data_IF_141082179876
#
_entry.id   IF_141082179876
#
_cell.length_a   1.000
_cell.length_b   1.000
_cell.length_c   1.000
_cell.angle_alpha   90.00
_cell.angle_beta   90.00
_cell.angle_gamma   90.00
#
_symmetry.space_group_name_H-M   'P 1'
#
loop_
_entity.id
_entity.type
_entity.pdbx_description
1 polymer ?
#
# COMPACT_ATOMS: atom_id res chain seq x y z
N UNK A 1 5.43 -25.60 6.35
CA UNK A 1 5.24 -24.71 5.31
C UNK A 1 4.24 -24.12 5.96
N UNK A 2 3.80 -23.28 5.28
CA UNK A 2 2.98 -21.99 5.91
C UNK A 2 2.51 -21.60 7.58
N UNK A 3 3.85 -20.53 7.48
CA UNK A 3 3.01 -19.26 8.40
C UNK A 3 3.57 -17.76 7.85
N UNK A 4 4.25 -17.69 6.48
CA UNK A 4 4.50 -16.45 6.07
C UNK A 4 3.26 -15.64 5.43
N UNK A 5 2.38 -16.31 5.28
CA UNK A 5 1.35 -15.44 4.17
C UNK A 5 0.62 -14.53 5.33
N UNK A 6 0.44 -15.20 6.42
CA UNK A 6 -0.16 -13.97 7.60
C UNK A 6 0.06 -12.83 7.80
N UNK A 7 1.83 -12.93 7.53
CA UNK A 7 2.21 -11.64 7.61
C UNK A 7 2.00 -10.91 6.31
N UNK A 8 1.91 -11.13 4.99
CA UNK A 8 1.60 -10.37 4.25
C UNK A 8 0.14 -9.71 3.96
N UNK A 9 -0.83 -10.73 5.12
CA UNK A 9 -2.43 -10.53 5.01
C UNK A 9 -2.90 -9.77 5.90
N UNK A 10 -1.57 -9.45 6.83
CA UNK A 10 -1.71 -8.90 7.74
C UNK A 10 -2.74 -7.27 7.62
N UNK A 11 -3.89 -6.81 8.36
CA UNK A 11 -5.06 -6.05 8.14
C UNK A 11 -4.74 -4.17 9.05
N UNK A 12 -3.77 -3.31 8.35
CA UNK A 12 -3.81 -2.37 9.38
C UNK A 12 -4.67 -1.57 8.88
N UNK A 13 -5.41 -0.86 9.93
CA UNK A 13 -6.51 0.29 9.81
C UNK A 13 -6.95 0.76 10.80
N UNK A 14 -7.89 1.56 11.28
CA UNK A 14 -8.51 2.11 12.47
C UNK A 14 -8.85 1.26 13.28
N UNK A 15 -9.04 0.29 13.08
CA UNK A 15 -9.99 -0.74 13.67
C UNK A 15 -8.62 -1.93 14.14
N UNK A 16 -7.59 -2.10 13.50
CA UNK A 16 -6.72 -3.16 13.94
C UNK A 16 -5.44 -1.90 13.79
N UNK A 17 -4.78 -1.43 14.69
CA UNK A 17 -3.68 -0.59 14.72
C UNK A 17 -2.40 -1.47 14.36
N UNK A 18 -1.41 -1.56 13.74
CA UNK A 18 -0.49 -2.05 14.18
C UNK A 18 0.26 -2.47 15.23
N UNK A 19 0.88 -3.95 15.11
CA UNK A 19 1.31 -4.45 16.18
C UNK A 19 2.69 -4.71 15.92
N UNK A 20 3.65 -4.26 17.18
CA UNK A 20 4.90 -3.81 17.31
C UNK A 20 5.78 -5.24 16.54
N UNK A 21 5.14 -6.45 17.15
CA UNK A 21 5.81 -7.91 17.41
C UNK A 21 5.85 -8.93 16.52
N UNK A 22 5.21 -8.66 14.93
CA UNK A 22 5.41 -9.73 13.57
C UNK A 22 6.69 -9.34 12.97
N UNK A 23 7.69 -10.19 13.68
CA UNK A 23 8.83 -11.01 12.90
C UNK A 23 9.21 -9.94 11.80
N UNK A 24 10.13 -8.45 12.13
CA UNK A 24 10.52 -7.75 11.49
C UNK A 24 11.52 -8.55 10.06
N UNK A 25 10.90 -8.43 9.10
CA UNK A 25 11.80 -8.95 7.50
C UNK A 25 12.55 -7.85 7.59
N UNK A 26 13.23 -8.88 6.33
CA UNK A 26 14.54 -7.93 5.87
C UNK A 26 13.84 -6.56 5.32
N UNK A 27 14.14 -5.23 5.70
CA UNK A 27 13.98 -4.14 5.03
C UNK A 27 14.93 -3.70 3.97
N UNK A 28 15.27 -2.84 2.41
CA UNK A 28 15.70 -3.18 1.95
C UNK A 28 15.62 -1.76 1.22
N UNK A 29 16.25 -1.03 0.98
CA UNK A 29 16.20 0.14 -0.08
C UNK A 29 15.61 -0.36 -1.42
N UNK A 30 14.46 0.73 -1.87
CA UNK A 30 13.78 0.66 -2.89
C UNK A 30 14.57 1.40 -4.30
N UNK A 31 15.37 0.54 -5.35
CA UNK A 31 15.68 1.21 -6.26
C UNK A 31 14.81 2.37 -6.89
N UNK A 32 15.09 2.82 -8.10
CA UNK A 32 15.03 3.83 -9.63
C UNK A 32 14.08 5.58 -8.72
N UNK A 33 14.49 5.49 -7.09
CA UNK A 33 14.64 6.78 -6.71
C UNK A 33 15.81 7.04 -5.60
N UNK A 34 15.85 8.19 -5.87
CA UNK A 34 16.97 9.40 -5.33
C UNK A 34 16.39 9.02 -3.82
N UNK A 35 15.90 9.11 -3.34
CA UNK A 35 15.01 8.72 -1.89
C UNK A 35 16.06 7.66 -1.36
N UNK A 36 16.08 7.60 -0.22
CA UNK A 36 16.58 7.04 1.05
C UNK A 36 14.86 5.90 1.50
N UNK A 37 14.33 5.41 0.39
CA UNK A 37 13.11 5.06 0.67
C UNK A 37 13.41 2.74 0.79
N UNK A 38 13.01 2.46 1.79
CA UNK A 38 12.62 1.18 2.17
C UNK A 38 11.33 0.64 2.10
N UNK A 39 11.23 -0.95 1.70
CA UNK A 39 10.21 -1.89 1.99
C UNK A 39 10.83 -2.96 2.21
N UNK A 40 9.92 -3.92 2.56
CA UNK A 40 10.04 -5.89 2.73
C UNK A 40 10.75 -6.08 1.24
N UNK A 41 12.22 -6.70 1.35
CA UNK A 41 12.94 -7.09 0.55
C UNK A 41 12.36 -8.05 -0.57
N UNK A 42 11.09 -8.95 -0.21
CA UNK A 42 10.25 -9.50 -1.15
C UNK A 42 9.09 -8.90 -2.06
N UNK A 43 8.69 -7.66 -1.20
CA UNK A 43 8.00 -6.38 -1.89
C UNK A 43 8.79 -5.53 -2.75
N UNK A 44 10.34 -5.43 -2.80
CA UNK A 44 11.10 -4.40 -3.45
C UNK A 44 11.29 -5.37 -4.52
N UNK A 45 11.61 -6.92 -4.31
CA UNK A 45 11.47 -7.66 -5.75
C UNK A 45 10.93 -8.33 -6.56
N UNK A 46 9.24 -7.89 -6.60
CA UNK A 46 8.03 -8.26 -7.15
C UNK A 46 7.75 -6.55 -7.58
N UNK A 47 8.02 -5.91 -6.89
CA UNK A 47 8.33 -4.13 -7.80
C UNK A 47 8.98 -4.16 -8.84
N UNK A 48 10.51 -4.34 -8.40
CA UNK A 48 11.06 -4.81 -9.78
C UNK A 48 10.71 -4.92 -10.92
N UNK A 49 9.96 -6.49 -10.50
CA UNK A 49 9.75 -7.06 -11.70
C UNK A 49 8.94 -6.55 -12.22
N UNK A 50 7.62 -6.02 -11.59
CA UNK A 50 6.26 -5.65 -12.39
C UNK A 50 6.75 -4.42 -13.08
N UNK A 51 7.66 -3.45 -12.24
CA UNK A 51 8.14 -2.15 -13.34
C UNK A 51 8.91 -2.36 -14.50
N UNK A 52 10.24 -3.49 -14.47
CA UNK A 52 10.84 -3.83 -15.57
C UNK A 52 10.10 -4.65 -16.91
N UNK A 53 9.07 -5.50 -16.34
CA UNK A 53 7.78 -5.84 -17.45
C UNK A 53 7.07 -5.09 -18.14
N UNK A 54 6.85 -3.78 -17.41
CA UNK A 54 5.99 -3.02 -17.70
C UNK A 54 6.50 -1.98 -18.36
N UNK A 55 8.14 -1.81 -18.69
CA UNK A 55 8.59 -0.98 -19.01
C UNK A 55 8.52 0.77 -18.31
N UNK A 56 8.03 0.81 -16.86
CA UNK A 56 8.10 2.32 -16.30
C UNK A 56 9.08 2.65 -15.52
N UNK A 57 10.33 2.27 -15.59
CA UNK A 57 11.66 2.47 -14.66
C UNK A 57 11.46 4.34 -14.80
N UNK A 58 11.22 5.07 -15.92
CA UNK A 58 11.73 6.08 -16.52
C UNK A 58 10.59 7.52 -16.43
N UNK A 59 9.47 6.53 -16.26
CA UNK A 59 8.25 7.10 -15.99
C UNK A 59 7.82 6.84 -15.06
N UNK A 60 7.72 6.41 -13.47
CA UNK A 60 7.54 6.51 -12.42
C UNK A 60 8.41 6.72 -11.14
N UNK A 61 8.37 7.51 -10.09
CA UNK A 61 8.92 6.69 -8.67
C UNK A 61 8.31 6.59 -7.87
N UNK A 62 9.08 5.85 -6.83
CA UNK A 62 8.21 5.47 -5.91
C UNK A 62 8.72 7.05 -5.17
N UNK A 63 7.72 7.17 -4.10
CA UNK A 63 7.69 8.64 -3.35
C UNK A 63 7.70 8.17 -1.93
N UNK A 64 7.31 6.77 -1.56
CA UNK A 64 7.03 6.47 -0.19
C UNK A 64 7.36 5.03 0.19
N UNK A 65 7.09 4.81 0.88
CA UNK A 65 7.47 3.34 1.08
C UNK A 65 7.73 2.73 2.87
N UNK A 66 8.57 2.71 3.42
CA UNK A 66 8.49 2.02 5.17
C UNK A 66 8.21 3.48 5.82
N UNK A 67 7.63 3.71 7.08
CA UNK A 67 7.48 4.92 7.63
C UNK A 67 7.52 4.60 9.21
N UNK A 68 7.98 4.76 9.90
CA UNK A 68 7.96 4.94 11.07
C UNK A 68 6.65 5.36 11.96
N UNK A 69 6.11 5.20 13.48
CA UNK A 69 5.13 5.76 14.30
C UNK A 69 5.61 7.27 13.91
N UNK A 70 6.84 7.69 14.39
CA UNK A 70 7.33 8.93 14.51
C UNK A 70 7.12 9.62 12.77
N UNK A 71 7.67 9.51 12.59
CA UNK A 71 7.33 10.00 11.15
C UNK A 71 6.08 10.04 10.51
N UNK A 72 5.00 9.23 10.76
CA UNK A 72 3.42 9.26 10.72
C UNK A 72 3.49 9.95 10.92
N UNK A 73 3.57 10.60 12.68
CA UNK A 73 3.07 11.80 13.35
C UNK A 73 3.71 13.30 12.69
N UNK A 74 4.31 12.76 12.34
CA UNK A 74 4.61 14.20 11.40
C UNK A 74 4.31 14.42 10.23
N UNK A 75 3.83 13.49 9.26
CA UNK A 75 2.87 13.97 8.28
C UNK A 75 1.61 14.41 8.53
N UNK A 76 1.26 13.50 9.50
CA UNK A 76 -0.15 13.83 10.17
C UNK A 76 -0.16 14.97 10.29
N UNK A 77 1.11 16.00 11.68
CA UNK A 77 0.06 16.99 11.85
C UNK A 77 0.97 18.28 10.66
N UNK A 78 1.85 18.07 10.13
CA UNK A 78 1.62 18.40 8.74
C UNK A 78 0.79 18.55 7.54
N UNK A 79 -0.36 17.45 7.97
CA UNK A 79 -1.39 17.49 6.72
C UNK A 79 -2.51 18.19 7.69
N UNK A 80 -2.45 18.30 8.86
CA UNK A 80 -3.40 18.94 9.59
C UNK A 80 -3.21 20.64 9.43
N UNK A 81 -1.86 21.09 9.71
CA UNK A 81 -1.53 22.64 9.17
C UNK A 81 -1.66 22.62 7.87
N UNK A 82 -1.61 22.17 6.96
CA UNK A 82 -1.42 22.48 5.67
C UNK A 82 -2.73 22.06 5.03
N UNK A 83 -3.14 21.34 5.18
CA UNK A 83 -4.60 20.57 4.62
C UNK A 83 -6.14 20.70 5.16
N UNK A 84 -5.62 20.88 6.42
CA UNK A 84 -6.83 20.53 7.69
C UNK A 84 -7.64 19.68 7.49
N UNK A 85 -8.19 19.53 9.03
CA UNK A 85 -8.61 18.30 9.69
C UNK A 85 -9.49 17.51 8.46
N UNK A 86 -10.32 17.82 7.95
CA UNK A 86 -11.40 17.25 6.72
C UNK A 86 -9.74 16.26 5.90
N UNK A 87 -9.57 16.92 5.03
CA UNK A 87 -8.64 16.37 4.10
C UNK A 87 -7.69 15.20 5.19
N UNK A 88 -6.92 15.69 5.82
CA UNK A 88 -5.78 14.85 6.91
C UNK A 88 -6.91 13.09 7.21
N UNK A 89 -7.92 13.44 7.71
CA UNK A 89 -8.63 12.17 8.23
C UNK A 89 -9.28 11.78 6.94
N UNK A 90 -9.46 11.76 5.58
CA UNK A 90 -9.72 10.97 4.45
C UNK A 90 -8.13 10.59 3.56
N UNK A 91 -7.16 11.08 4.14
CA UNK A 91 -6.24 10.72 3.36
C UNK A 91 -4.62 10.52 4.17
N UNK A 92 -4.92 10.59 4.96
CA UNK A 92 -3.54 9.98 6.29
C UNK A 92 -4.14 9.15 7.20
N UNK A 93 -3.66 8.24 7.49
CA UNK A 93 -3.78 6.78 8.16
C UNK A 93 -2.93 7.72 9.67
N UNK A 94 -4.01 7.68 11.02
CA UNK A 94 -3.68 8.02 11.97
C UNK A 94 -2.27 6.74 12.51
N UNK A 95 -1.36 7.63 13.72
CA UNK A 95 -0.36 7.52 14.11
C UNK A 95 -0.83 6.12 14.52
N UNK A 96 0.12 4.77 13.83
CA UNK A 96 -0.08 3.64 14.33
C UNK A 96 -1.06 2.36 13.84
N UNK A 97 -2.18 3.38 12.81
CA UNK A 97 -2.80 2.92 11.76
C UNK A 97 -2.59 2.74 10.26
N UNK A 98 -1.26 3.12 9.97
CA UNK A 98 -0.84 3.12 8.86
C UNK A 98 -0.02 1.77 7.92
N UNK A 99 -0.38 1.73 7.21
CA UNK A 99 0.17 0.42 6.30
C UNK A 99 1.45 0.38 5.82
N UNK A 100 2.22 1.89 6.03
CA UNK A 100 3.49 2.11 5.69
C UNK A 100 4.48 1.88 7.02
N UNK A 101 3.73 1.53 8.21
CA UNK A 101 4.05 0.91 9.29
C UNK A 101 5.02 -0.40 8.97
N UNK A 102 4.31 -1.60 7.97
CA UNK A 102 4.55 -2.63 7.69
C UNK A 102 5.95 -2.95 6.36
N UNK A 103 5.94 -1.88 5.96
CA UNK A 103 6.95 -1.96 4.99
C UNK A 103 6.34 -2.88 3.63
N UNK A 104 4.91 -2.95 3.61
CA UNK A 104 4.89 -3.49 2.56
C UNK A 104 3.01 -2.80 2.02
N UNK A 105 3.51 -1.21 2.21
CA UNK A 105 2.51 -0.57 1.10
C UNK A 105 3.60 0.48 0.96
N UNK A 106 3.20 1.02 -0.26
CA UNK A 106 4.62 1.87 -1.22
C UNK A 106 3.30 3.15 -1.65
N UNK A 107 3.82 4.09 -2.22
CA UNK A 107 3.40 5.37 -2.64
C UNK A 107 3.81 5.60 -4.15
N UNK A 108 3.22 5.81 -5.05
CA UNK A 108 3.83 5.64 -6.68
C UNK A 108 3.53 7.24 -7.49
N UNK A 109 4.48 7.61 -7.56
CA UNK A 109 4.12 9.14 -8.43
C UNK A 109 4.65 8.75 -9.87
N UNK A 110 4.02 9.91 -11.02
CA UNK A 110 4.85 10.35 -11.81
C UNK A 110 5.82 10.86 -11.79
N UNK A 111 7.52 10.86 -12.84
CA UNK A 111 8.67 11.25 -12.68
C UNK A 111 8.08 12.66 -13.39
N UNK A 112 8.77 13.43 -13.25
CA UNK A 112 8.69 15.51 -13.49
C UNK A 112 7.82 15.53 -13.52
N UNK A 113 6.67 15.59 -12.24
CA UNK A 113 5.49 16.49 -12.28
C UNK A 113 6.11 17.00 -10.83
N UNK A 114 4.93 18.10 -10.59
CA UNK A 114 4.42 18.28 -9.11
C UNK A 114 4.68 17.62 -7.75
N UNK A 115 6.07 17.58 -6.83
CA UNK A 115 6.02 16.64 -5.68
C UNK A 115 4.45 17.06 -4.30
N UNK A 116 3.88 15.94 -4.51
CA UNK A 116 3.03 16.27 -3.01
C UNK A 116 3.10 14.91 -2.55
N UNK A 117 4.04 14.98 -1.08
CA UNK A 117 3.98 14.11 -0.36
C UNK A 117 2.86 13.38 -0.02
N UNK A 118 1.38 13.91 0.43
CA UNK A 118 0.53 13.00 0.75
C UNK A 118 -0.52 12.25 -0.40
N UNK A 119 -0.62 13.13 -1.79
CA UNK A 119 -1.36 12.77 -2.78
C UNK A 119 -0.53 13.07 -3.91
N UNK A 120 0.93 12.36 -4.05
CA UNK A 120 1.50 11.84 -5.42
C UNK A 120 0.63 11.76 -6.57
N UNK A 121 0.70 13.09 -7.95
CA UNK A 121 0.17 12.03 -9.22
C UNK A 121 0.52 11.32 -9.74
N UNK A 122 -0.50 10.16 -9.70
CA UNK A 122 -0.71 8.91 -10.47
C UNK A 122 -1.97 8.62 -11.37
N UNK A 123 -1.75 9.13 -12.74
CA UNK A 123 -2.94 8.95 -13.74
C UNK A 123 -2.31 8.58 -15.00
N UNK A 124 -3.05 8.40 -15.96
CA UNK A 124 -2.74 8.65 -17.61
C UNK A 124 -2.50 6.90 -17.73
N UNK A 125 -1.83 6.65 -18.89
CA UNK A 125 -1.21 5.62 -19.49
C UNK A 125 -0.50 5.09 -18.32
N UNK A 126 0.65 5.93 -17.59
CA UNK A 126 1.48 4.92 -17.02
C UNK A 126 0.76 4.07 -15.51
N UNK A 127 -0.30 5.48 -14.68
CA UNK A 127 -1.49 4.23 -13.90
C UNK A 127 -2.14 3.17 -14.52
N UNK A 128 -2.97 3.41 -15.70
CA UNK A 128 -3.05 2.59 -16.27
C UNK A 128 -2.90 1.27 -16.29
N UNK A 129 -1.25 1.17 -16.99
CA UNK A 129 -0.45 0.00 -17.38
C UNK A 129 0.20 -0.51 -15.76
N UNK A 130 0.20 0.32 -15.04
CA UNK A 130 0.58 -0.31 -13.68
C UNK A 130 -0.63 -1.25 -13.06
N UNK A 131 -1.94 -0.87 -12.99
CA UNK A 131 -3.28 -0.80 -12.53
C UNK A 131 -3.86 -2.30 -13.02
N UNK A 132 -3.09 -2.54 -14.39
CA UNK A 132 -3.72 -3.83 -15.36
C UNK A 132 -2.92 -4.96 -14.83
N UNK A 133 -1.50 -5.03 -14.75
CA UNK A 133 -0.32 -5.85 -14.09
C UNK A 133 -0.43 -6.07 -12.90
N UNK A 134 -0.18 -5.24 -11.70
CA UNK A 134 -0.21 -5.28 -10.20
C UNK A 134 -0.84 -6.54 -9.47
N UNK A 135 -1.37 -6.97 -10.00
CA UNK A 135 -1.67 -8.00 -9.33
C UNK A 135 -1.25 -9.32 -9.60
N UNK A 136 -0.65 -9.52 -10.72
CA UNK A 136 0.05 -10.56 -10.88
C UNK A 136 1.49 -10.81 -10.22
N UNK A 137 1.59 -9.19 -9.27
CA UNK A 137 3.06 -9.64 -8.44
C UNK A 137 2.21 -9.14 -7.57
N UNK A 138 1.25 -9.52 -6.70
CA UNK A 138 1.09 -9.62 -5.64
C UNK A 138 0.86 -8.63 -4.71
N UNK A 139 0.26 -7.37 -5.54
CA UNK A 139 0.11 -5.48 -5.46
C UNK A 139 -1.72 -5.79 -5.81
N UNK A 140 -2.35 -4.81 -4.90
CA UNK A 140 -3.76 -4.07 -4.92
C UNK A 140 -3.76 -2.87 -4.74
N UNK A 141 -4.56 -2.19 -5.50
CA UNK A 141 -4.53 -0.78 -5.10
C UNK A 141 -5.79 -0.98 -3.64
N UNK A 142 -4.79 -0.35 -2.84
CA UNK A 142 -5.40 -0.66 -1.36
C UNK A 142 -6.87 0.52 -0.59
N UNK A 143 -6.78 1.39 -1.71
CA UNK A 143 -7.97 2.19 -1.56
C UNK A 143 -8.91 2.92 -3.08
N UNK A 144 -9.66 1.92 -2.96
CA UNK A 144 -10.41 1.99 -4.38
C UNK A 144 -11.75 2.88 -4.61
N UNK A 145 -11.96 3.71 -5.47
CA UNK A 145 -13.14 4.21 -5.44
C UNK A 145 -14.16 3.93 -4.72
N UNK A 146 -15.06 4.38 -4.18
CA UNK A 146 -16.35 4.26 -3.46
C UNK A 146 -16.07 3.38 -2.43
N UNK A 147 -14.92 3.16 -1.66
CA UNK A 147 -14.92 1.71 -0.80
C UNK A 147 -14.65 2.76 0.41
N UNK A 148 -14.23 3.61 0.16
CA UNK A 148 -14.33 4.79 1.92
C UNK A 148 -14.78 4.59 3.09
N UNK A 149 -16.04 3.48 2.60
CA UNK A 149 -17.03 3.34 4.00
C UNK A 149 -16.70 1.86 4.60
N UNK A 150 -15.87 0.99 4.00
CA UNK A 150 -15.19 0.16 4.19
C UNK A 150 -13.93 0.68 4.52
N UNK A 151 -12.90 0.88 4.13
CA UNK A 151 -11.76 1.01 4.30
C UNK A 151 -11.44 2.66 5.33
N UNK A 152 -12.34 3.02 5.40
CA UNK A 152 -12.20 4.54 6.04
C UNK A 152 -11.36 5.54 5.40
N UNK A 153 -10.61 5.51 4.14
CA UNK A 153 -9.81 6.39 3.90
C UNK A 153 -10.14 6.28 1.84
N UNK A 154 -10.06 7.65 1.48
CA UNK A 154 -10.35 8.05 0.55
C UNK A 154 -9.99 7.20 -0.36
N UNK A 155 -10.59 7.51 -2.04
CA UNK A 155 -9.75 7.07 -2.80
C UNK A 155 -8.37 7.57 -3.63
N UNK A 156 -7.07 6.90 -3.53
CA UNK A 156 -5.72 7.01 -3.64
C UNK A 156 -5.45 6.23 -4.39
N UNK A 157 -5.23 6.60 -5.75
CA UNK A 157 -4.29 6.09 -6.98
C UNK A 157 -3.13 5.52 -7.12
N UNK A 158 -2.50 6.29 -5.95
CA UNK A 158 -1.17 6.06 -5.59
C UNK A 158 -0.72 4.90 -5.16
N UNK A 159 -1.74 4.62 -4.17
CA UNK A 159 -1.39 3.55 -3.03
C UNK A 159 -1.44 2.23 -2.71
N UNK A 160 -0.31 1.45 -3.35
CA UNK A 160 -0.62 0.13 -3.16
C UNK A 160 -0.31 -0.66 -1.90
N UNK A 161 -0.48 -1.96 -2.08
CA UNK A 161 -0.29 -3.08 -0.87
C UNK A 161 0.12 -3.96 -1.30
N UNK A 162 1.22 -4.31 -0.73
CA UNK A 162 1.62 -5.84 -0.91
C UNK A 162 0.90 -7.22 -0.37
N UNK A 163 0.05 -7.80 -0.61
CA UNK A 163 -0.41 -9.40 -0.30
C UNK A 163 -0.28 -10.43 -0.57
N UNK A 164 0.68 -10.43 -1.59
CA UNK A 164 1.37 -11.87 -2.60
C UNK A 164 0.05 -12.42 -3.19
N UNK A 165 0.86 -13.50 -3.91
CA UNK A 165 -0.41 -13.58 -5.25
C UNK A 165 -0.60 -15.64 -4.30
N UNK A 166 -1.84 -15.82 -4.75
CA UNK A 166 -3.05 -15.66 -5.30
C UNK A 166 -3.71 -14.49 -4.56
N UNK A 167 -3.41 -14.67 -3.74
CA UNK A 167 -4.86 -13.08 -3.08
C UNK A 167 -4.75 -11.81 -3.95
N UNK A 168 -3.65 -11.46 -4.21
CA UNK A 168 -3.76 -9.98 -5.06
C UNK A 168 -4.59 -10.10 -6.45
N UNK A 169 -4.56 -11.17 -7.08
CA UNK A 169 -5.48 -11.88 -8.14
C UNK A 169 -6.54 -11.90 -8.05
N UNK A 170 -6.79 -13.04 -6.48
CA UNK A 170 -8.64 -13.10 -6.12
C UNK A 170 -9.01 -11.79 -5.61
N UNK A 171 -8.83 -10.54 -4.71
CA UNK A 171 -8.92 -9.80 -4.52
C UNK A 171 -9.28 -8.36 -5.22
N UNK A 172 -7.91 -8.43 -6.55
CA UNK A 172 -8.87 -7.57 -7.54
C UNK A 172 -9.57 -8.32 -8.58
N UNK A 173 -9.90 -8.98 -9.03
CA UNK A 173 -10.81 -10.27 -9.71
C UNK A 173 -12.21 -9.81 -8.72
N UNK A 174 -12.42 -9.86 -7.78
CA UNK A 174 -13.70 -9.68 -7.34
C UNK A 174 -14.38 -8.07 -6.30
N UNK A 175 -13.15 -7.41 -7.23
CA UNK A 175 -13.30 -5.69 -6.67
C UNK A 175 -13.38 -5.44 -5.23
N UNK A 176 -12.55 -6.41 -4.77
CA UNK A 176 -12.47 -6.24 -2.69
C UNK A 176 -11.40 -5.30 -2.53
N UNK A 177 -11.83 -4.82 -1.35
CA UNK A 177 -10.61 -4.33 -0.51
C UNK A 177 -10.29 -5.57 0.13
N UNK A 178 -8.87 -5.05 1.16
CA UNK A 178 -8.54 -6.13 2.11
C UNK A 178 -9.07 -6.02 3.49
N UNK A 179 -9.94 -5.32 3.81
CA UNK A 179 -11.00 -5.81 4.83
C UNK A 179 -11.78 -6.44 4.24
N UNK A 180 -12.81 -6.44 3.02
CA UNK A 180 -13.64 -7.32 3.03
C UNK A 180 -13.21 -9.08 2.31
N UNK A 181 -11.76 -8.53 1.84
CA UNK A 181 -11.19 -10.01 1.85
C UNK A 181 -11.10 -10.90 2.72
N UNK A 182 -10.63 -10.27 3.96
CA UNK A 182 -9.94 -10.95 5.18
C UNK A 182 -11.12 -11.64 6.10
N UNK A 183 -12.33 -10.64 5.71
CA UNK A 183 -13.91 -11.64 6.55
C UNK A 183 -14.27 -12.29 5.70
N UNK A 184 -14.06 -12.37 4.41
CA UNK A 184 -14.34 -13.31 3.76
C UNK A 184 -13.72 -14.72 4.14
N UNK A 185 -11.89 -14.74 4.12
CA UNK A 185 -11.36 -15.78 4.75
C UNK A 185 -11.59 -16.15 6.09
N UNK A 186 -12.00 -15.38 7.17
CA UNK A 186 -12.73 -16.11 8.59
C UNK A 186 -14.15 -16.50 8.29
N UNK A 187 -15.04 -16.19 7.57
CA UNK A 187 -16.20 -16.94 7.32
C UNK A 187 -15.75 -18.27 6.44
N UNK A 188 -14.63 -18.37 5.31
CA UNK A 188 -14.71 -19.91 5.41
C UNK A 188 -13.66 -20.78 5.89
N UNK A 189 -12.67 -20.13 6.77
CA UNK A 189 -11.92 -21.17 7.79
C UNK A 189 -13.05 -20.91 8.95
N UNK A 190 -14.35 -20.71 9.00
CA UNK A 190 -15.06 -21.23 10.38
C UNK A 190 -15.98 -22.60 9.58
N UNK A 191 -16.57 -22.27 8.52
CA UNK A 191 -16.82 -23.08 8.23
C UNK A 191 -17.07 -24.72 7.24
N UNK A 192 -15.25 -24.53 7.58
CA UNK A 192 -14.25 -25.49 7.28
C UNK A 192 -13.44 -26.05 8.94
N UNK A 193 -14.00 -25.90 9.61
CA UNK A 193 -13.68 -25.84 10.80
C UNK A 193 -14.44 -27.24 12.00
#
# INVERSE_FOLDING_TARGET
MDNDYKYYLQLVNKQYPWQINNGSKKMVRVPYTDKEIYLDAVVVEHLIQLIETIQLQEKIEIVDGYRTIDEQKELWEFSLKDRGKRYTHDYVAYPGCSEHHTGLALDIGLKKTAHDIIAPKFNGEEAKKFLEHMKDYGFILRYPPNKKKVTGIAYEPWHFRYVGVPHSQIITQQAWTLEEYIAFLHTVGEKVS
#
